data_IF_282251211966
#
_entry.id   IF_282251211966
#
_cell.length_a   1.000
_cell.length_b   1.000
_cell.length_c   1.000
_cell.angle_alpha   90.00
_cell.angle_beta   90.00
_cell.angle_gamma   90.00
#
_symmetry.space_group_name_H-M   'P 1'
#
loop_
_entity.id
_entity.type
_entity.pdbx_description
1 polymer ?
2 non-polymer ?
3 non-polymer ?
4 water ?
#
# COMPACT_ATOMS: atom_id res chain seq x y z
N UNK A 1 4.25 -24.07 -14.90
CA UNK A 1 3.25 -23.04 -15.30
C UNK A 1 3.65 -21.66 -14.77
N UNK A 2 2.86 -20.65 -15.12
CA UNK A 2 3.19 -19.28 -14.72
C UNK A 2 2.76 -19.06 -13.27
N UNK A 3 3.44 -18.11 -12.65
CA UNK A 3 3.11 -17.65 -11.29
C UNK A 3 1.94 -16.71 -11.45
N UNK A 4 0.78 -17.00 -10.86
CA UNK A 4 -0.41 -16.16 -10.99
C UNK A 4 -0.39 -15.09 -9.90
N UNK A 5 -0.48 -13.85 -10.32
CA UNK A 5 -0.41 -12.71 -9.41
C UNK A 5 -1.69 -11.91 -9.50
N UNK A 6 -2.27 -11.53 -8.36
CA UNK A 6 -3.45 -10.67 -8.35
C UNK A 6 -3.08 -9.45 -7.49
N UNK A 7 -3.24 -8.28 -8.09
CA UNK A 7 -2.86 -7.04 -7.46
C UNK A 7 -4.05 -6.10 -7.34
N UNK A 8 -4.24 -5.52 -6.16
CA UNK A 8 -5.33 -4.55 -6.02
C UNK A 8 -4.84 -3.12 -6.22
N UNK A 9 -5.72 -2.24 -6.68
CA UNK A 9 -5.40 -0.81 -6.85
C UNK A 9 -4.39 -0.53 -7.95
N UNK A 10 -4.67 -1.00 -9.17
CA UNK A 10 -3.70 -0.82 -10.26
C UNK A 10 -3.98 0.35 -11.18
N UNK A 11 -4.88 1.26 -10.80
CA UNK A 11 -5.13 2.39 -11.71
C UNK A 11 -3.98 3.36 -11.83
N UNK A 12 -3.11 3.44 -10.82
CA UNK A 12 -1.98 4.38 -10.90
C UNK A 12 -0.95 3.95 -9.85
N UNK A 13 0.13 4.70 -9.81
CA UNK A 13 1.12 4.52 -8.79
C UNK A 13 1.76 3.16 -8.72
N UNK A 14 2.04 2.73 -7.47
CA UNK A 14 2.75 1.50 -7.28
C UNK A 14 2.08 0.29 -7.91
N UNK A 15 0.73 0.21 -7.75
CA UNK A 15 0.07 -1.00 -8.29
C UNK A 15 0.16 -1.02 -9.84
N UNK A 16 -0.03 0.13 -10.47
CA UNK A 16 0.10 0.15 -11.93
C UNK A 16 1.50 -0.29 -12.36
N UNK A 17 2.53 0.32 -11.75
CA UNK A 17 3.90 -0.01 -12.17
C UNK A 17 4.30 -1.43 -11.84
N UNK A 18 3.84 -1.99 -10.70
CA UNK A 18 4.16 -3.36 -10.38
C UNK A 18 3.54 -4.31 -11.40
N UNK A 19 2.24 -4.03 -11.69
CA UNK A 19 1.53 -4.90 -12.63
C UNK A 19 2.26 -5.01 -13.97
N UNK A 20 2.66 -3.86 -14.52
CA UNK A 20 3.34 -3.92 -15.84
C UNK A 20 4.77 -4.43 -15.71
N UNK A 21 5.46 -4.21 -14.59
CA UNK A 21 6.77 -4.83 -14.40
C UNK A 21 6.69 -6.36 -14.48
N UNK A 22 5.71 -6.90 -13.72
CA UNK A 22 5.58 -8.36 -13.70
C UNK A 22 5.10 -8.89 -15.05
N UNK A 23 4.12 -8.24 -15.65
CA UNK A 23 3.60 -8.79 -16.91
C UNK A 23 4.63 -8.71 -18.02
N UNK A 24 5.52 -7.73 -18.01
CA UNK A 24 6.51 -7.56 -19.05
C UNK A 24 7.84 -8.26 -18.71
N UNK A 25 7.89 -8.98 -17.59
CA UNK A 25 9.15 -9.67 -17.25
C UNK A 25 9.67 -10.47 -18.43
N UNK A 26 10.93 -10.27 -18.83
CA UNK A 26 11.49 -11.01 -19.96
C UNK A 26 11.31 -12.50 -19.90
N UNK A 27 11.37 -13.13 -18.73
CA UNK A 27 11.16 -14.58 -18.59
C UNK A 27 9.73 -15.06 -18.78
N UNK A 28 8.77 -14.15 -18.82
CA UNK A 28 7.36 -14.46 -18.96
C UNK A 28 6.88 -15.44 -17.89
N UNK A 29 7.38 -15.31 -16.67
CA UNK A 29 7.11 -16.11 -15.52
C UNK A 29 5.76 -15.80 -14.88
N UNK A 30 5.25 -14.59 -15.10
CA UNK A 30 4.04 -14.16 -14.40
C UNK A 30 2.82 -13.95 -15.26
N UNK A 31 1.67 -14.29 -14.70
CA UNK A 31 0.37 -14.00 -15.29
C UNK A 31 -0.25 -13.01 -14.28
N UNK A 32 -0.58 -11.80 -14.73
CA UNK A 32 -1.04 -10.78 -13.79
C UNK A 32 -2.49 -10.38 -13.95
N UNK A 33 -3.24 -10.46 -12.83
CA UNK A 33 -4.58 -9.95 -12.76
C UNK A 33 -4.49 -8.58 -12.05
N UNK A 34 -4.58 -7.54 -12.85
CA UNK A 34 -4.51 -6.15 -12.34
C UNK A 34 -5.93 -5.70 -12.04
N UNK A 35 -6.22 -5.44 -10.75
CA UNK A 35 -7.59 -5.11 -10.38
C UNK A 35 -7.72 -3.65 -10.05
N UNK A 36 -8.87 -3.13 -10.42
CA UNK A 36 -9.19 -1.70 -10.31
C UNK A 36 -10.60 -1.51 -9.77
N UNK A 37 -10.81 -0.45 -8.96
CA UNK A 37 -12.15 -0.21 -8.44
C UNK A 37 -13.13 0.14 -9.57
N UNK A 38 -12.65 1.00 -10.47
CA UNK A 38 -13.51 1.39 -11.61
C UNK A 38 -12.77 1.06 -12.91
N UNK A 39 -13.30 0.19 -13.77
CA UNK A 39 -12.53 -0.07 -15.02
C UNK A 39 -12.39 1.16 -15.90
N UNK A 40 -13.14 2.24 -15.78
CA UNK A 40 -12.98 3.47 -16.54
C UNK A 40 -11.59 4.11 -16.30
N UNK A 41 -10.88 3.70 -15.24
CA UNK A 41 -9.55 4.25 -14.97
C UNK A 41 -8.45 3.38 -15.51
N UNK A 42 -8.71 2.38 -16.32
CA UNK A 42 -7.63 1.48 -16.77
C UNK A 42 -6.75 1.95 -17.92
N UNK A 43 -7.01 3.12 -18.45
CA UNK A 43 -6.26 3.57 -19.61
C UNK A 43 -4.78 3.73 -19.35
N UNK A 44 -4.34 4.30 -18.22
CA UNK A 44 -2.90 4.50 -18.03
C UNK A 44 -2.21 3.15 -17.91
N UNK A 45 -2.90 2.21 -17.27
CA UNK A 45 -2.34 0.86 -17.13
C UNK A 45 -2.09 0.24 -18.51
N UNK A 46 -3.05 0.30 -19.43
CA UNK A 46 -2.89 -0.26 -20.77
C UNK A 46 -1.87 0.54 -21.59
N UNK A 47 -1.78 1.84 -21.38
CA UNK A 47 -0.73 2.62 -22.07
C UNK A 47 0.65 2.18 -21.59
N UNK A 48 0.80 1.95 -20.30
CA UNK A 48 2.06 1.47 -19.72
C UNK A 48 2.39 0.06 -20.15
N UNK A 49 1.39 -0.81 -20.23
CA UNK A 49 1.55 -2.19 -20.63
C UNK A 49 2.06 -2.26 -22.07
N UNK A 50 1.46 -1.44 -22.95
CA UNK A 50 1.93 -1.43 -24.33
C UNK A 50 3.35 -0.89 -24.43
N UNK A 51 3.68 0.11 -23.64
CA UNK A 51 5.02 0.71 -23.68
C UNK A 51 6.10 -0.31 -23.29
N UNK A 52 5.79 -1.25 -22.43
CA UNK A 52 6.72 -2.29 -22.02
C UNK A 52 6.54 -3.57 -22.80
N UNK A 53 5.68 -3.54 -23.82
CA UNK A 53 5.42 -4.69 -24.65
C UNK A 53 5.06 -5.96 -23.89
N UNK A 54 4.08 -5.81 -22.98
CA UNK A 54 3.56 -6.97 -22.26
C UNK A 54 2.91 -7.92 -23.25
N UNK A 55 3.34 -9.16 -23.29
CA UNK A 55 2.78 -10.11 -24.27
C UNK A 55 1.29 -10.26 -24.04
N UNK A 56 0.54 -10.54 -25.11
CA UNK A 56 -0.88 -10.80 -25.01
C UNK A 56 -1.16 -11.91 -24.04
N UNK A 57 -2.05 -11.68 -23.10
CA UNK A 57 -2.43 -12.67 -22.09
C UNK A 57 -1.56 -12.62 -20.83
N UNK A 58 -0.56 -11.77 -20.79
CA UNK A 58 0.28 -11.64 -19.59
C UNK A 58 -0.43 -10.77 -18.54
N UNK A 59 -1.32 -9.92 -19.01
CA UNK A 59 -2.01 -8.96 -18.16
C UNK A 59 -3.49 -8.93 -18.47
N UNK A 60 -4.30 -9.02 -17.40
CA UNK A 60 -5.75 -8.94 -17.55
C UNK A 60 -6.25 -7.97 -16.48
N UNK A 61 -7.31 -7.23 -16.76
CA UNK A 61 -7.88 -6.35 -15.77
C UNK A 61 -9.20 -6.92 -15.26
N UNK A 62 -9.42 -6.76 -13.97
CA UNK A 62 -10.67 -7.16 -13.33
C UNK A 62 -11.20 -5.98 -12.54
N UNK A 63 -12.52 -5.81 -12.46
CA UNK A 63 -13.07 -4.79 -11.58
C UNK A 63 -13.11 -5.41 -10.18
N UNK A 64 -12.63 -4.69 -9.17
CA UNK A 64 -12.61 -5.23 -7.81
C UNK A 64 -12.69 -4.02 -6.87
N UNK A 65 -13.79 -3.98 -6.14
CA UNK A 65 -13.93 -2.87 -5.14
C UNK A 65 -13.71 -3.53 -3.78
N UNK A 66 -12.60 -3.18 -3.11
CA UNK A 66 -12.30 -3.83 -1.84
C UNK A 66 -13.29 -3.50 -0.73
N UNK A 67 -14.18 -2.53 -0.91
CA UNK A 67 -15.22 -2.26 0.07
C UNK A 67 -16.35 -3.28 0.01
N UNK A 68 -16.41 -4.09 -1.04
CA UNK A 68 -17.52 -5.03 -1.27
C UNK A 68 -17.09 -6.47 -1.37
N UNK A 69 -17.41 -7.31 -0.37
CA UNK A 69 -17.03 -8.71 -0.38
C UNK A 69 -17.59 -9.49 -1.57
N UNK A 70 -18.71 -9.05 -2.17
CA UNK A 70 -19.20 -9.71 -3.38
C UNK A 70 -18.28 -9.43 -4.58
N UNK A 71 -17.73 -8.22 -4.64
CA UNK A 71 -16.82 -7.83 -5.70
C UNK A 71 -15.50 -8.61 -5.55
N UNK A 72 -15.05 -8.78 -4.31
CA UNK A 72 -13.84 -9.56 -4.03
C UNK A 72 -14.05 -10.99 -4.49
N UNK A 73 -15.19 -11.59 -4.14
CA UNK A 73 -15.46 -12.97 -4.52
C UNK A 73 -15.65 -13.13 -6.03
N UNK A 74 -16.27 -12.18 -6.70
CA UNK A 74 -16.46 -12.28 -8.15
C UNK A 74 -15.12 -12.20 -8.89
N UNK A 75 -14.20 -11.37 -8.38
CA UNK A 75 -12.87 -11.29 -8.98
C UNK A 75 -12.12 -12.59 -8.76
N UNK A 76 -12.21 -13.20 -7.58
CA UNK A 76 -11.54 -14.46 -7.29
C UNK A 76 -12.00 -15.55 -8.25
N UNK A 77 -13.30 -15.53 -8.56
CA UNK A 77 -13.86 -16.50 -9.50
C UNK A 77 -13.37 -16.27 -10.91
N UNK A 78 -12.96 -15.06 -11.28
CA UNK A 78 -12.43 -14.76 -12.60
C UNK A 78 -11.00 -15.23 -12.78
N UNK A 79 -10.31 -15.72 -11.76
CA UNK A 79 -8.95 -16.24 -11.94
C UNK A 79 -9.09 -17.63 -12.58
N UNK A 80 -8.88 -17.68 -13.89
CA UNK A 80 -9.10 -18.92 -14.64
C UNK A 80 -8.24 -20.07 -14.21
N UNK A 81 -7.03 -19.84 -13.72
CA UNK A 81 -6.14 -20.87 -13.23
C UNK A 81 -6.60 -21.55 -11.95
N UNK A 82 -7.56 -20.96 -11.25
CA UNK A 82 -8.10 -21.52 -10.01
C UNK A 82 -7.15 -21.47 -8.83
N UNK A 83 -6.15 -20.58 -8.89
CA UNK A 83 -5.20 -20.42 -7.83
C UNK A 83 -4.49 -19.06 -8.00
N UNK A 84 -4.04 -18.53 -6.88
CA UNK A 84 -3.28 -17.28 -6.85
C UNK A 84 -2.00 -17.57 -6.10
N UNK A 85 -0.87 -17.43 -6.79
CA UNK A 85 0.43 -17.70 -6.21
C UNK A 85 0.89 -16.51 -5.37
N UNK A 86 0.59 -15.32 -5.87
CA UNK A 86 1.02 -14.08 -5.21
C UNK A 86 -0.15 -13.11 -5.13
N UNK A 87 -0.55 -12.69 -3.94
CA UNK A 87 -1.60 -11.70 -3.77
C UNK A 87 -0.90 -10.39 -3.32
N UNK A 88 -1.18 -9.30 -4.00
CA UNK A 88 -0.60 -8.02 -3.60
C UNK A 88 -1.75 -7.11 -3.19
N UNK A 89 -1.83 -6.85 -1.88
CA UNK A 89 -2.83 -5.95 -1.33
C UNK A 89 -2.22 -4.55 -1.33
N UNK A 90 -2.58 -3.75 -2.31
CA UNK A 90 -2.04 -2.43 -2.54
C UNK A 90 -3.07 -1.31 -2.56
N UNK A 91 -4.33 -1.62 -2.82
CA UNK A 91 -5.37 -0.59 -2.82
C UNK A 91 -5.31 0.21 -1.52
N UNK A 92 -5.37 1.54 -1.68
CA UNK A 92 -5.33 2.36 -0.47
C UNK A 92 -5.70 3.79 -0.82
N UNK A 93 -6.12 4.48 0.21
CA UNK A 93 -6.50 5.87 0.20
C UNK A 93 -5.66 6.67 1.17
N UNK A 94 -5.43 7.92 0.78
CA UNK A 94 -4.74 8.86 1.67
C UNK A 94 -5.83 9.77 2.25
N UNK A 95 -5.47 10.48 3.31
CA UNK A 95 -6.38 11.45 3.90
C UNK A 95 -5.51 12.42 4.69
N UNK A 96 -5.55 13.69 4.27
CA UNK A 96 -4.68 14.67 4.91
C UNK A 96 -5.47 15.87 5.41
N UNK A 97 -5.20 16.33 6.61
CA UNK A 97 -5.84 17.55 7.11
C UNK A 97 -6.00 17.51 8.62
N UNK A 98 -6.43 18.63 9.20
CA UNK A 98 -6.70 18.70 10.64
C UNK A 98 -7.74 17.64 10.96
N UNK A 99 -7.55 16.87 12.03
CA UNK A 99 -8.54 15.85 12.37
C UNK A 99 -9.99 16.30 12.42
N UNK A 100 -10.26 17.44 13.04
CA UNK A 100 -11.62 17.98 13.15
C UNK A 100 -12.20 18.49 11.85
N UNK A 101 -11.37 18.66 10.82
CA UNK A 101 -11.81 19.08 9.50
C UNK A 101 -12.12 17.91 8.58
N UNK A 102 -11.84 16.68 9.00
CA UNK A 102 -12.14 15.54 8.14
C UNK A 102 -13.57 15.07 8.26
N UNK A 103 -14.22 14.83 7.12
CA UNK A 103 -15.58 14.34 7.15
C UNK A 103 -15.65 12.93 7.74
N UNK A 104 -16.69 12.65 8.51
CA UNK A 104 -16.89 11.35 9.11
C UNK A 104 -16.90 10.25 8.05
N UNK A 105 -17.54 10.48 6.92
CA UNK A 105 -17.54 9.53 5.81
C UNK A 105 -16.13 9.27 5.28
N UNK A 106 -15.34 10.32 5.12
CA UNK A 106 -13.98 10.19 4.61
C UNK A 106 -13.15 9.35 5.58
N UNK A 107 -13.33 9.58 6.89
CA UNK A 107 -12.60 8.77 7.86
C UNK A 107 -12.98 7.31 7.77
N UNK A 108 -14.27 7.05 7.82
CA UNK A 108 -14.76 5.67 7.73
C UNK A 108 -14.32 5.03 6.43
N UNK A 109 -14.30 5.75 5.29
CA UNK A 109 -13.81 5.21 4.03
C UNK A 109 -12.35 4.84 4.04
N UNK A 110 -11.49 5.64 4.66
CA UNK A 110 -10.06 5.29 4.67
C UNK A 110 -9.89 3.96 5.41
N UNK A 111 -10.57 3.83 6.54
CA UNK A 111 -10.47 2.59 7.31
C UNK A 111 -11.09 1.42 6.55
N UNK A 112 -12.24 1.62 5.91
CA UNK A 112 -12.87 0.51 5.20
C UNK A 112 -12.05 0.03 4.02
N UNK A 113 -11.46 0.97 3.27
CA UNK A 113 -10.66 0.58 2.11
C UNK A 113 -9.30 0.00 2.53
N UNK A 114 -8.59 0.73 3.38
CA UNK A 114 -7.21 0.38 3.68
C UNK A 114 -7.10 -0.84 4.60
N UNK A 115 -7.96 -0.92 5.57
CA UNK A 115 -7.91 -1.98 6.57
C UNK A 115 -8.94 -3.08 6.30
N UNK A 116 -10.23 -2.73 6.37
CA UNK A 116 -11.23 -3.79 6.16
C UNK A 116 -11.12 -4.38 4.77
N UNK A 117 -10.83 -3.58 3.73
CA UNK A 117 -10.63 -4.14 2.40
C UNK A 117 -9.49 -5.15 2.30
N UNK A 118 -8.39 -4.91 3.04
CA UNK A 118 -7.29 -5.88 3.06
C UNK A 118 -7.74 -7.13 3.81
N UNK A 119 -8.51 -6.93 4.89
CA UNK A 119 -9.04 -8.14 5.57
C UNK A 119 -9.91 -8.93 4.60
N UNK A 120 -10.79 -8.27 3.86
CA UNK A 120 -11.65 -8.99 2.92
C UNK A 120 -10.83 -9.77 1.90
N UNK A 121 -9.73 -9.16 1.41
CA UNK A 121 -8.90 -9.88 0.44
C UNK A 121 -8.27 -11.10 1.08
N UNK A 122 -7.74 -10.94 2.30
CA UNK A 122 -7.10 -12.04 3.01
C UNK A 122 -8.09 -13.15 3.35
N UNK A 123 -9.31 -12.79 3.74
CA UNK A 123 -10.28 -13.86 4.03
C UNK A 123 -10.65 -14.62 2.76
N UNK A 124 -10.70 -13.95 1.62
CA UNK A 124 -11.04 -14.57 0.35
C UNK A 124 -9.94 -15.45 -0.22
N UNK A 125 -8.67 -15.04 -0.09
CA UNK A 125 -7.58 -15.79 -0.71
C UNK A 125 -6.68 -16.59 0.21
N UNK A 126 -6.62 -16.31 1.52
CA UNK A 126 -5.75 -17.04 2.41
C UNK A 126 -6.07 -18.51 2.56
N UNK A 127 -7.34 -18.89 2.68
CA UNK A 127 -7.68 -20.30 2.91
C UNK A 127 -7.10 -21.25 1.88
N UNK A 128 -7.17 -20.91 0.61
CA UNK A 128 -6.61 -21.74 -0.45
C UNK A 128 -5.10 -21.84 -0.32
N UNK A 129 -4.42 -20.74 0.08
CA UNK A 129 -2.97 -20.83 0.27
C UNK A 129 -2.63 -21.73 1.44
N UNK A 130 -3.35 -21.60 2.55
CA UNK A 130 -3.06 -22.43 3.73
C UNK A 130 -3.28 -23.90 3.41
N UNK A 131 -4.30 -24.22 2.62
CA UNK A 131 -4.54 -25.65 2.32
C UNK A 131 -3.53 -26.21 1.33
N UNK A 132 -2.99 -25.39 0.46
CA UNK A 132 -1.97 -25.82 -0.50
C UNK A 132 -0.60 -25.85 0.16
N UNK A 133 -0.40 -25.00 1.17
CA UNK A 133 0.84 -24.87 1.89
C UNK A 133 1.83 -24.01 1.11
N UNK A 134 1.30 -23.07 0.33
CA UNK A 134 2.16 -22.20 -0.46
C UNK A 134 1.35 -20.96 -0.86
N UNK A 135 2.11 -19.90 -1.11
CA UNK A 135 1.49 -18.62 -1.49
C UNK A 135 2.28 -17.49 -0.86
N UNK A 136 2.31 -16.39 -1.60
CA UNK A 136 2.95 -15.18 -1.11
C UNK A 136 1.93 -14.07 -1.06
N UNK A 137 1.95 -13.32 0.04
CA UNK A 137 1.07 -12.16 0.17
C UNK A 137 1.98 -10.96 0.42
N UNK A 138 1.89 -9.97 -0.46
CA UNK A 138 2.65 -8.74 -0.29
C UNK A 138 1.66 -7.61 0.00
N UNK A 139 1.95 -6.80 1.02
CA UNK A 139 1.05 -5.71 1.39
C UNK A 139 1.83 -4.39 1.30
N UNK A 140 1.30 -3.43 0.58
CA UNK A 140 1.92 -2.12 0.46
C UNK A 140 1.81 -1.40 1.80
N UNK A 141 2.96 -1.12 2.39
CA UNK A 141 3.03 -0.39 3.65
C UNK A 141 3.56 1.02 3.42
N UNK A 142 3.65 1.77 4.51
CA UNK A 142 4.15 3.15 4.44
C UNK A 142 5.01 3.43 5.66
N UNK A 143 5.89 4.41 5.54
CA UNK A 143 6.63 4.88 6.73
C UNK A 143 5.59 5.45 7.69
N UNK A 144 4.45 5.97 7.26
CA UNK A 144 3.35 6.43 8.08
C UNK A 144 2.65 5.31 8.87
N UNK A 145 2.98 4.05 8.56
CA UNK A 145 2.48 2.92 9.34
C UNK A 145 3.45 2.56 10.46
N UNK A 146 4.64 3.17 10.45
CA UNK A 146 5.68 2.92 11.44
C UNK A 146 5.91 4.08 12.41
N UNK A 147 5.47 5.27 12.03
CA UNK A 147 5.64 6.45 12.90
C UNK A 147 4.55 7.43 12.58
N UNK A 148 3.98 8.09 13.58
CA UNK A 148 2.87 9.02 13.40
C UNK A 148 3.28 10.36 12.77
N UNK A 149 2.46 10.79 11.83
CA UNK A 149 2.78 12.04 11.08
C UNK A 149 1.66 13.03 11.27
N UNK A 150 1.98 14.28 11.61
CA UNK A 150 0.94 15.25 11.88
C UNK A 150 0.13 15.49 10.62
N UNK A 151 -1.16 15.72 10.81
CA UNK A 151 -2.14 15.92 9.76
C UNK A 151 -2.43 14.70 8.90
N UNK A 152 -1.91 13.54 9.30
CA UNK A 152 -2.10 12.24 8.67
C UNK A 152 -2.68 11.30 9.72
N UNK A 153 -3.37 11.82 10.71
CA UNK A 153 -3.86 11.02 11.85
C UNK A 153 -4.60 9.78 11.44
N UNK A 154 -5.56 9.94 10.53
CA UNK A 154 -6.37 8.78 10.09
C UNK A 154 -5.65 7.94 9.09
N UNK A 155 -4.85 8.51 8.16
CA UNK A 155 -4.04 7.74 7.25
C UNK A 155 -3.04 6.87 8.04
N UNK A 156 -2.32 7.50 8.97
CA UNK A 156 -1.41 6.71 9.84
C UNK A 156 -2.18 5.68 10.65
N UNK A 157 -3.37 6.02 11.15
CA UNK A 157 -4.13 4.99 11.89
C UNK A 157 -4.28 3.78 10.99
N UNK A 158 -4.69 4.00 9.72
CA UNK A 158 -4.92 2.89 8.81
C UNK A 158 -3.68 2.13 8.45
N UNK A 159 -2.49 2.76 8.31
CA UNK A 159 -1.27 2.08 7.94
C UNK A 159 -0.65 1.36 9.15
N UNK A 160 -0.81 1.94 10.34
CA UNK A 160 -0.42 1.24 11.57
C UNK A 160 -1.32 0.01 11.71
N UNK A 161 -2.59 0.15 11.37
CA UNK A 161 -3.50 -1.04 11.45
C UNK A 161 -3.01 -2.15 10.56
N UNK A 162 -2.52 -1.92 9.34
CA UNK A 162 -2.01 -3.00 8.50
C UNK A 162 -0.80 -3.63 9.13
N UNK A 163 0.04 -2.84 9.84
CA UNK A 163 1.17 -3.45 10.53
C UNK A 163 0.68 -4.48 11.55
N UNK A 164 -0.30 -4.10 12.36
CA UNK A 164 -0.79 -5.03 13.39
C UNK A 164 -1.45 -6.24 12.75
N UNK A 165 -2.25 -6.00 11.70
CA UNK A 165 -2.95 -7.07 11.01
C UNK A 165 -1.96 -8.07 10.46
N UNK A 166 -0.97 -7.60 9.69
CA UNK A 166 0.00 -8.47 9.07
C UNK A 166 0.95 -9.15 10.04
N UNK A 167 1.37 -8.45 11.09
CA UNK A 167 2.29 -9.05 12.05
C UNK A 167 1.57 -10.19 12.78
N UNK A 168 0.32 -9.95 13.16
CA UNK A 168 -0.48 -10.97 13.84
C UNK A 168 -0.67 -12.21 12.97
N UNK A 169 -0.96 -12.01 11.69
CA UNK A 169 -1.10 -13.14 10.78
C UNK A 169 0.22 -13.85 10.55
N UNK A 170 1.33 -13.12 10.43
CA UNK A 170 2.62 -13.73 10.21
C UNK A 170 3.03 -14.66 11.36
N UNK A 171 2.65 -14.31 12.59
CA UNK A 171 2.98 -15.24 13.70
C UNK A 171 2.26 -16.58 13.47
N UNK A 172 1.00 -16.57 13.06
CA UNK A 172 0.30 -17.83 12.82
C UNK A 172 0.79 -18.55 11.56
N UNK A 173 0.97 -17.80 10.47
CA UNK A 173 1.33 -18.39 9.19
C UNK A 173 2.73 -18.98 9.08
N UNK A 174 3.63 -18.73 10.01
CA UNK A 174 5.01 -19.19 10.00
C UNK A 174 5.20 -20.62 9.49
N UNK A 175 4.61 -21.61 10.10
CA UNK A 175 4.74 -23.00 9.66
C UNK A 175 3.82 -23.45 8.54
N UNK A 176 2.93 -22.63 8.01
CA UNK A 176 2.00 -23.04 6.96
C UNK A 176 2.62 -23.00 5.56
N UNK A 177 3.79 -22.38 5.41
CA UNK A 177 4.38 -22.29 4.06
C UNK A 177 3.85 -21.08 3.28
N UNK A 178 3.01 -20.30 3.93
CA UNK A 178 2.39 -19.11 3.33
C UNK A 178 3.19 -17.92 3.84
N UNK A 179 3.69 -17.09 2.93
CA UNK A 179 4.59 -16.00 3.32
C UNK A 179 3.97 -14.63 3.17
N UNK A 180 3.87 -13.88 4.26
CA UNK A 180 3.30 -12.54 4.20
C UNK A 180 4.37 -11.51 4.44
N UNK A 181 4.40 -10.48 3.60
CA UNK A 181 5.39 -9.42 3.75
C UNK A 181 4.81 -8.05 3.50
N UNK A 182 5.24 -7.08 4.31
CA UNK A 182 4.92 -5.67 4.11
C UNK A 182 6.05 -5.00 3.33
N UNK A 183 5.71 -4.20 2.33
CA UNK A 183 6.72 -3.47 1.58
C UNK A 183 6.60 -2.02 2.02
N UNK A 184 7.50 -1.57 2.90
CA UNK A 184 7.42 -0.26 3.52
C UNK A 184 7.99 0.82 2.61
N UNK A 185 7.08 1.61 2.06
CA UNK A 185 7.42 2.66 1.13
C UNK A 185 7.50 4.03 1.78
N UNK A 186 8.48 4.83 1.33
CA UNK A 186 8.54 6.26 1.66
C UNK A 186 7.74 6.95 0.54
N UNK A 187 7.99 8.24 0.29
CA UNK A 187 7.35 8.95 -0.81
C UNK A 187 7.74 8.37 -2.15
N UNK A 188 6.79 8.21 -3.05
CA UNK A 188 6.97 7.63 -4.37
C UNK A 188 6.39 8.52 -5.47
N UNK A 189 7.17 8.78 -6.51
CA UNK A 189 6.68 9.56 -7.65
C UNK A 189 5.51 8.82 -8.27
N UNK A 190 4.33 9.44 -8.31
CA UNK A 190 3.14 8.80 -8.83
C UNK A 190 2.23 9.82 -9.51
N UNK A 198 -9.07 18.97 1.21
CA UNK A 198 -10.03 19.94 0.68
C UNK A 198 -9.43 21.33 0.54
N UNK A 199 -10.14 22.20 -0.16
CA UNK A 199 -9.76 23.58 -0.40
C UNK A 199 -9.37 24.26 0.90
N UNK A 200 -8.47 25.25 0.83
CA UNK A 200 -8.05 26.01 1.99
C UNK A 200 -9.25 26.61 2.72
N UNK A 201 -10.19 27.16 1.97
CA UNK A 201 -11.42 27.75 2.46
C UNK A 201 -12.20 26.73 3.28
N UNK A 202 -12.44 25.51 2.77
CA UNK A 202 -13.18 24.56 3.59
C UNK A 202 -12.39 24.10 4.80
N UNK A 203 -11.07 23.94 4.70
CA UNK A 203 -10.28 23.54 5.86
C UNK A 203 -10.31 24.65 6.91
N UNK A 204 -10.17 25.91 6.45
CA UNK A 204 -10.21 27.03 7.38
C UNK A 204 -11.53 27.12 8.13
N UNK A 205 -12.66 26.85 7.49
CA UNK A 205 -13.96 26.83 8.16
C UNK A 205 -14.14 25.74 9.20
N UNK A 206 -13.35 24.66 9.16
CA UNK A 206 -13.52 23.57 10.10
C UNK A 206 -12.42 23.45 11.14
N UNK A 207 -11.51 24.41 11.25
CA UNK A 207 -10.48 24.32 12.26
C UNK A 207 -10.13 25.70 12.81
N UNK A 208 -9.19 25.78 13.71
CA UNK A 208 -8.80 27.07 14.28
C UNK A 208 -7.66 27.65 13.46
N UNK A 209 -7.44 28.96 13.54
CA UNK A 209 -6.39 29.60 12.76
C UNK A 209 -4.99 29.09 13.00
N UNK A 210 -4.63 28.65 14.21
CA UNK A 210 -3.31 28.16 14.53
C UNK A 210 -3.11 26.77 13.89
N UNK A 211 -4.14 25.94 14.03
CA UNK A 211 -4.02 24.62 13.37
C UNK A 211 -3.90 24.79 11.87
N UNK A 212 -4.66 25.72 11.30
CA UNK A 212 -4.60 26.01 9.87
C UNK A 212 -3.22 26.44 9.45
N UNK A 213 -2.58 27.35 10.20
CA UNK A 213 -1.22 27.79 9.91
C UNK A 213 -0.23 26.65 9.98
N UNK A 214 -0.41 25.76 10.98
CA UNK A 214 0.46 24.60 11.11
C UNK A 214 0.26 23.66 9.93
N UNK A 215 -0.97 23.57 9.41
CA UNK A 215 -1.21 22.70 8.25
C UNK A 215 -0.43 23.20 7.06
N UNK A 216 -0.43 24.54 6.87
CA UNK A 216 0.36 25.14 5.79
C UNK A 216 1.82 24.78 5.95
N UNK A 217 2.36 24.89 7.16
CA UNK A 217 3.76 24.56 7.39
C UNK A 217 4.02 23.10 7.05
N UNK A 218 3.10 22.23 7.49
CA UNK A 218 3.25 20.79 7.19
C UNK A 218 3.31 20.58 5.68
N UNK A 219 2.37 21.14 4.94
CA UNK A 219 2.30 21.02 3.49
C UNK A 219 3.57 21.53 2.83
N UNK A 220 4.08 22.67 3.28
CA UNK A 220 5.32 23.18 2.66
C UNK A 220 6.50 22.25 2.89
N UNK A 221 6.62 21.69 4.09
CA UNK A 221 7.66 20.76 4.46
C UNK A 221 7.51 19.47 3.65
N UNK A 222 6.29 18.94 3.60
CA UNK A 222 6.02 17.72 2.85
C UNK A 222 6.41 17.83 1.39
N UNK A 223 6.04 18.96 0.76
CA UNK A 223 6.39 19.19 -0.64
C UNK A 223 7.91 19.23 -0.79
N UNK A 224 8.64 19.81 0.14
CA UNK A 224 10.10 19.85 0.00
C UNK A 224 10.70 18.45 0.10
N UNK A 225 10.21 17.67 1.08
CA UNK A 225 10.74 16.31 1.22
C UNK A 225 10.39 15.47 0.00
N UNK A 226 9.18 15.56 -0.52
CA UNK A 226 8.74 14.82 -1.69
C UNK A 226 9.65 15.15 -2.87
N UNK A 227 9.93 16.45 -3.04
CA UNK A 227 10.80 16.91 -4.11
C UNK A 227 12.20 16.36 -4.01
N UNK A 228 12.73 16.26 -2.81
CA UNK A 228 14.06 15.77 -2.56
C UNK A 228 14.19 14.26 -2.51
N UNK A 229 13.21 13.58 -1.92
CA UNK A 229 13.32 12.17 -1.64
C UNK A 229 12.36 11.22 -2.32
N UNK A 230 11.39 11.67 -3.11
CA UNK A 230 10.50 10.66 -3.69
C UNK A 230 11.26 9.70 -4.59
N UNK A 231 10.96 8.41 -4.48
CA UNK A 231 11.60 7.38 -5.30
C UNK A 231 10.84 7.12 -6.59
N UNK A 232 11.50 6.66 -7.65
CA UNK A 232 10.83 6.28 -8.90
C UNK A 232 10.00 5.04 -8.61
N UNK A 233 8.82 4.90 -9.20
CA UNK A 233 7.98 3.74 -8.99
C UNK A 233 8.63 2.46 -9.48
N UNK A 234 9.54 2.55 -10.45
CA UNK A 234 10.25 1.38 -10.94
C UNK A 234 11.14 0.80 -9.85
N UNK A 235 11.80 1.68 -9.07
CA UNK A 235 12.67 1.24 -8.00
C UNK A 235 11.84 0.59 -6.87
N UNK A 236 10.69 1.19 -6.58
CA UNK A 236 9.79 0.66 -5.55
C UNK A 236 9.20 -0.66 -5.99
N UNK A 237 8.72 -0.74 -7.24
CA UNK A 237 8.19 -2.03 -7.73
C UNK A 237 9.19 -3.15 -7.64
N UNK A 238 10.48 -2.91 -7.87
CA UNK A 238 11.53 -3.90 -7.82
C UNK A 238 11.72 -4.46 -6.41
N UNK A 239 11.39 -3.70 -5.35
CA UNK A 239 11.43 -4.23 -3.98
C UNK A 239 10.35 -5.32 -3.82
N UNK A 240 9.19 -5.14 -4.43
CA UNK A 240 8.17 -6.19 -4.38
C UNK A 240 8.70 -7.48 -5.04
N UNK A 241 9.36 -7.33 -6.22
CA UNK A 241 9.94 -8.49 -6.90
C UNK A 241 11.00 -9.18 -6.06
N UNK A 242 11.83 -8.39 -5.37
CA UNK A 242 12.85 -8.96 -4.49
C UNK A 242 12.23 -9.78 -3.39
N UNK A 243 11.15 -9.27 -2.76
CA UNK A 243 10.45 -10.04 -1.74
C UNK A 243 9.83 -11.32 -2.32
N UNK A 244 9.31 -11.25 -3.55
CA UNK A 244 8.73 -12.42 -4.19
C UNK A 244 9.70 -13.53 -4.48
N UNK A 245 10.92 -13.17 -4.83
CA UNK A 245 11.93 -14.17 -5.18
C UNK A 245 12.65 -14.73 -3.98
N UNK A 246 12.54 -14.08 -2.81
CA UNK A 246 13.23 -14.60 -1.63
C UNK A 246 12.65 -15.94 -1.21
N UNK A 247 13.49 -16.93 -0.93
CA UNK A 247 13.07 -18.24 -0.49
C UNK A 247 12.39 -18.21 0.87
N UNK A 248 12.88 -17.35 1.76
CA UNK A 248 12.33 -17.18 3.11
C UNK A 248 12.18 -15.68 3.37
N UNK A 249 11.12 -15.10 2.80
CA UNK A 249 10.88 -13.67 2.92
C UNK A 249 10.61 -13.22 4.34
N UNK A 250 11.13 -12.05 4.67
CA UNK A 250 10.94 -11.48 6.00
C UNK A 250 9.58 -10.79 6.04
N UNK A 251 9.16 -10.47 7.26
CA UNK A 251 7.87 -9.77 7.41
C UNK A 251 7.90 -8.40 6.77
N UNK A 252 9.03 -7.69 6.83
CA UNK A 252 9.10 -6.35 6.28
C UNK A 252 10.28 -6.12 5.37
N UNK A 253 10.06 -5.39 4.31
CA UNK A 253 11.05 -4.92 3.37
C UNK A 253 10.90 -3.39 3.37
N UNK A 254 12.03 -2.68 3.27
CA UNK A 254 12.04 -1.24 3.25
C UNK A 254 12.53 -0.79 1.86
N UNK A 255 11.79 0.17 1.27
CA UNK A 255 12.19 0.65 -0.06
C UNK A 255 13.35 1.62 0.05
N UNK A 256 13.55 2.18 1.25
CA UNK A 256 14.60 3.15 1.51
C UNK A 256 15.00 3.07 2.99
N UNK A 257 16.24 3.50 3.25
CA UNK A 257 16.71 3.52 4.64
C UNK A 257 16.65 4.93 5.20
N UNK A 258 16.12 5.88 4.45
CA UNK A 258 16.08 7.29 4.81
C UNK A 258 15.41 7.61 6.15
N UNK A 259 14.36 6.87 6.49
CA UNK A 259 13.61 7.13 7.71
C UNK A 259 13.95 6.17 8.83
N UNK A 260 14.89 5.25 8.64
CA UNK A 260 15.28 4.31 9.68
C UNK A 260 15.74 5.00 10.95
N UNK A 261 16.58 6.02 10.88
CA UNK A 261 17.01 6.78 12.05
C UNK A 261 15.83 7.29 12.87
N UNK A 262 14.82 7.92 12.25
CA UNK A 262 13.64 8.39 12.98
C UNK A 262 12.94 7.20 13.62
N UNK A 263 12.82 6.11 12.89
CA UNK A 263 12.21 4.89 13.36
C UNK A 263 12.94 4.33 14.59
N UNK A 264 14.27 4.25 14.54
CA UNK A 264 15.06 3.74 15.67
C UNK A 264 14.90 4.61 16.91
N UNK A 265 14.86 5.93 16.73
CA UNK A 265 14.67 6.87 17.84
C UNK A 265 13.29 6.63 18.46
N UNK A 266 12.34 6.40 17.54
CA UNK A 266 10.98 6.12 17.97
C UNK A 266 10.97 4.87 18.83
N UNK A 267 11.49 3.78 18.27
CA UNK A 267 11.50 2.50 18.95
C UNK A 267 12.34 2.43 20.21
N UNK A 268 13.37 3.23 20.33
CA UNK A 268 14.24 3.30 21.50
C UNK A 268 13.70 4.02 22.72
N UNK A 269 12.76 4.94 22.57
CA UNK A 269 12.17 5.65 23.72
C UNK A 269 10.68 5.30 23.66
N UNK A 270 10.30 4.25 24.34
CA UNK A 270 8.93 3.78 24.39
C UNK A 270 7.96 4.78 24.97
N UNK A 271 8.36 5.75 25.78
CA UNK A 271 7.45 6.77 26.29
C UNK A 271 6.94 7.64 25.15
N UNK A 272 7.66 7.69 24.02
CA UNK A 272 7.29 8.44 22.86
C UNK A 272 7.77 9.88 22.83
N UNK A 273 8.26 10.38 23.95
CA UNK A 273 8.75 11.74 24.10
C UNK A 273 9.80 12.18 23.10
N UNK A 274 10.82 11.34 22.90
CA UNK A 274 11.87 11.74 21.96
C UNK A 274 11.31 11.87 20.53
N UNK A 275 10.52 10.89 20.12
CA UNK A 275 9.92 10.94 18.80
C UNK A 275 9.01 12.15 18.63
N UNK A 276 8.09 12.41 19.55
CA UNK A 276 7.20 13.56 19.38
C UNK A 276 7.97 14.86 19.22
N UNK A 277 8.96 15.10 20.10
CA UNK A 277 9.78 16.30 20.00
C UNK A 277 10.55 16.35 18.68
N UNK A 278 11.20 15.26 18.30
CA UNK A 278 11.99 15.22 17.07
C UNK A 278 11.13 15.44 15.84
N UNK A 279 9.96 14.79 15.77
CA UNK A 279 9.11 14.96 14.59
C UNK A 279 8.48 16.35 14.58
N UNK A 280 8.17 16.95 15.73
CA UNK A 280 7.60 18.31 15.71
C UNK A 280 8.66 19.26 15.13
N UNK A 281 9.90 19.06 15.58
CA UNK A 281 11.00 19.91 15.07
C UNK A 281 11.26 19.66 13.60
N UNK A 282 11.25 18.39 13.17
CA UNK A 282 11.48 18.03 11.78
C UNK A 282 10.45 18.64 10.84
N UNK A 283 9.17 18.66 11.22
CA UNK A 283 8.14 19.18 10.34
C UNK A 283 7.99 20.68 10.42
N UNK A 284 7.99 21.21 11.62
CA UNK A 284 7.70 22.60 11.90
C UNK A 284 8.90 23.51 12.10
N UNK A 285 10.10 22.97 12.30
CA UNK A 285 11.25 23.84 12.53
C UNK A 285 11.41 24.22 13.99
X LIG B 1 5.32 13.04 1.69
X LIG B 1 4.20 12.60 0.74
X LIG B 1 4.27 11.14 0.47
X LIG B 1 3.92 10.73 -0.61
X LIG B 1 4.73 10.26 1.52
X LIG B 1 5.18 10.72 2.72
X LIG B 1 5.62 9.76 3.77
X LIG B 1 6.77 10.20 4.65
X LIG B 1 6.66 11.68 5.05
X LIG B 1 6.54 12.56 3.82
X LIG B 1 5.27 12.25 3.02
X LIG B 1 6.55 14.09 4.10
X LIG B 1 7.79 14.46 4.92
X LIG B 1 7.87 13.63 6.20
X LIG B 1 7.89 12.14 5.81
X LIG B 1 8.29 11.37 7.06
X LIG B 1 9.28 12.33 7.75
X LIG B 1 9.25 13.64 6.91
X LIG B 1 9.56 14.79 7.71
X LIG B 1 6.73 14.00 7.18
X LIG B 1 4.04 12.60 3.86
X LIG C 1 7.66 3.04 20.81
X LIG C 1 7.96 4.62 20.72
X LIG C 1 6.67 2.41 21.54
X LIG C 1 6.51 2.90 22.78
X LIG C 1 6.36 1.38 20.96
X LIG C 1 5.66 0.96 19.61
#
# INVERSE_FOLDING_TARGET
ARTVVLITGCSSGIGLHLAVRLASDPSQSFKVYATLRDLKTQGRLWEAARALACPPGSLETLQLDVRDSKSVAAARERVTEGRVDVLVCNAGLGLLGPLEALGEDAVASVLDVNVVGTVRMLQAFLPDMKRRGSGRVLVTGSVGGLMGLPFNDVYCASKFALEGLCESLAVLLLPFGVHLSLIECGPVHTAFMEKVLGSPEEVLDRTDIHTFHRFYQYLAHSKQVFREAAQNPEEVAEVFLTALRAPKPTLRYFTTERFLPLLRMRLDDPSGSNYVTAMHREVFGDVPAKAEAGAEAGGGAGPGAEDEAGRSAVGDPELGDPPAAPQ
TES C1 C2 C3 O3 C4 C5 C6 C7 C8 C9 C10 C11 C12 C13 C14 C15 C16 C17 O17 C18 C19
GOL C1 O1 C2 O2 C3 O3
#
